data_IF_547537020395
#
_entry.id   IF_547537020395
#
_cell.length_a   1.000
_cell.length_b   1.000
_cell.length_c   1.000
_cell.angle_alpha   90.00
_cell.angle_beta   90.00
_cell.angle_gamma   90.00
#
_symmetry.space_group_name_H-M   'P 1'
#
loop_
_entity.id
_entity.type
_entity.pdbx_description
1 polymer ?
#
# COMPACT_ATOMS: atom_id res chain seq x y z
N UNK A 1 -77.85 -7.93 -19.98
CA UNK A 1 -78.26 -7.58 -18.79
C UNK A 1 -77.72 -9.05 -18.06
N UNK A 2 -76.27 -9.49 -17.92
CA UNK A 2 -76.11 -10.19 -16.80
C UNK A 2 -74.81 -9.64 -16.07
N UNK A 3 -75.13 -9.16 -14.68
CA UNK A 3 -74.16 -9.00 -13.77
C UNK A 3 -73.59 -9.99 -13.25
N UNK A 4 -71.53 -9.86 -14.15
CA UNK A 4 -70.80 -10.81 -13.41
C UNK A 4 -70.56 -10.03 -11.90
N UNK A 5 -70.96 -10.66 -10.28
CA UNK A 5 -70.45 -10.40 -9.31
C UNK A 5 -68.97 -10.74 -9.41
N UNK A 6 -67.96 -9.39 -9.47
CA UNK A 6 -66.23 -10.10 -9.63
C UNK A 6 -66.25 -10.93 -7.83
N UNK A 7 -66.46 -11.82 -7.75
CA UNK A 7 -65.49 -12.27 -6.21
C UNK A 7 -64.32 -11.82 -6.03
N UNK A 8 -64.55 -11.21 -5.21
CA UNK A 8 -63.19 -10.98 -4.59
C UNK A 8 -62.26 -12.21 -3.67
N UNK A 9 -61.75 -12.57 -4.71
CA UNK A 9 -60.19 -13.58 -4.07
C UNK A 9 -59.57 -12.74 -3.02
N UNK A 10 -59.71 -12.56 -1.58
CA UNK A 10 -58.93 -12.59 -0.82
C UNK A 10 -57.75 -13.53 -1.05
N UNK A 11 -56.58 -13.55 -1.78
CA UNK A 11 -55.45 -13.96 -1.18
C UNK A 11 -54.75 -13.76 -0.65
N UNK A 12 -54.69 -15.28 0.52
CA UNK A 12 -54.08 -14.96 1.84
C UNK A 12 -52.72 -15.31 1.60
N UNK A 13 -51.42 -14.28 0.70
CA UNK A 13 -50.42 -14.79 0.59
C UNK A 13 -49.69 -14.79 2.41
N UNK A 14 -50.25 -15.83 3.28
CA UNK A 14 -49.48 -15.86 4.32
C UNK A 14 -47.78 -16.64 3.89
N UNK A 15 -46.89 -15.38 3.99
CA UNK A 15 -45.61 -15.96 3.59
C UNK A 15 -45.10 -16.94 5.09
N UNK A 16 -44.74 -18.32 4.90
CA UNK A 16 -44.21 -19.51 5.82
C UNK A 16 -43.50 -18.78 6.87
N UNK A 17 -43.91 -18.62 8.65
CA UNK A 17 -43.18 -18.41 9.46
C UNK A 17 -42.51 -19.73 9.95
N UNK A 18 -41.03 -18.93 9.82
CA UNK A 18 -39.97 -20.31 10.45
C UNK A 18 -39.57 -20.12 11.85
N UNK A 19 -39.00 -19.22 12.19
CA UNK A 19 -38.62 -18.62 13.48
C UNK A 19 -38.71 -16.79 13.89
N UNK A 20 -38.57 -16.99 15.47
CA UNK A 20 -38.73 -15.32 15.47
C UNK A 20 -37.76 -15.36 16.60
N UNK A 21 -37.19 -13.70 17.00
CA UNK A 21 -36.37 -14.07 17.90
C UNK A 21 -36.72 -12.60 18.83
N UNK A 22 -36.38 -12.64 20.16
CA UNK A 22 -36.82 -11.69 21.27
C UNK A 22 -35.99 -10.35 20.64
N UNK A 23 -36.40 -9.44 20.46
CA UNK A 23 -35.94 -7.90 20.12
C UNK A 23 -35.68 -7.18 21.43
N UNK A 24 -36.40 -7.57 22.32
CA UNK A 24 -36.41 -6.67 23.67
C UNK A 24 -36.01 -7.56 24.60
N UNK A 25 -34.94 -6.99 26.24
CA UNK A 25 -34.92 -8.12 27.06
C UNK A 25 -36.21 -8.25 27.75
N UNK A 26 -37.32 -7.15 27.81
CA UNK A 26 -38.88 -7.26 28.41
C UNK A 26 -39.94 -8.13 27.50
N UNK A 27 -39.10 -8.57 26.31
CA UNK A 27 -39.88 -9.59 25.64
C UNK A 27 -41.40 -9.07 24.91
N UNK A 28 -41.44 -7.91 24.89
CA UNK A 28 -42.37 -7.03 24.59
C UNK A 28 -42.31 -7.18 22.98
N UNK A 29 -41.65 -7.43 22.06
CA UNK A 29 -41.65 -7.33 20.26
C UNK A 29 -40.38 -8.80 20.38
N UNK A 30 -40.96 -9.50 19.21
CA UNK A 30 -40.49 -10.19 18.41
C UNK A 30 -40.26 -10.19 17.01
N UNK A 31 -39.03 -10.22 16.17
CA UNK A 31 -38.49 -10.44 14.76
C UNK A 31 -38.99 -11.57 14.20
N UNK A 32 -40.06 -11.90 13.77
CA UNK A 32 -40.08 -12.78 12.71
C UNK A 32 -40.02 -13.38 11.79
N UNK A 33 -39.34 -14.08 11.28
CA UNK A 33 -38.60 -14.67 10.14
C UNK A 33 -39.60 -15.68 9.08
N UNK A 34 -40.09 -14.94 7.99
CA UNK A 34 -40.51 -15.14 7.54
C UNK A 34 -39.43 -15.76 5.71
N UNK A 35 -40.76 -17.42 5.17
CA UNK A 35 -40.51 -17.72 4.14
C UNK A 35 -40.97 -17.85 2.80
N UNK A 36 -40.80 -17.23 2.02
CA UNK A 36 -42.35 -16.97 0.27
C UNK A 36 -41.53 -18.50 -0.64
N UNK A 37 -42.61 -18.65 -1.55
CA UNK A 37 -42.54 -19.79 -2.51
C UNK A 37 -41.02 -19.89 -2.51
N UNK A 38 -40.71 -18.68 -3.10
CA UNK A 38 -39.33 -18.52 -3.81
C UNK A 38 -37.92 -19.20 -3.01
N UNK A 39 -38.15 -19.16 -1.74
CA UNK A 39 -36.97 -19.40 -0.74
C UNK A 39 -35.90 -18.17 -0.20
N UNK A 40 -37.25 -17.07 -0.61
CA UNK A 40 -36.79 -15.90 -0.21
C UNK A 40 -37.03 -15.52 1.14
N UNK A 41 -35.81 -14.72 2.03
CA UNK A 41 -36.54 -14.87 3.55
C UNK A 41 -36.49 -13.45 3.81
N UNK A 42 -37.17 -13.00 4.85
CA UNK A 42 -37.40 -11.62 5.31
C UNK A 42 -37.98 -11.86 6.64
N UNK A 43 -37.88 -10.65 7.50
CA UNK A 43 -37.82 -10.54 8.40
C UNK A 43 -39.43 -9.59 8.88
N UNK A 44 -40.01 -9.83 9.58
CA UNK A 44 -41.13 -8.60 9.64
C UNK A 44 -41.05 -8.26 11.46
N UNK A 45 -41.77 -7.44 11.90
CA UNK A 45 -41.36 -6.84 13.21
C UNK A 45 -43.08 -6.96 13.99
N UNK A 46 -43.27 -7.58 15.44
CA UNK A 46 -44.40 -7.61 16.00
C UNK A 46 -44.35 -6.89 16.98
N UNK A 47 -45.26 -6.71 17.47
CA UNK A 47 -45.45 -5.82 18.88
C UNK A 47 -46.21 -6.86 19.74
N UNK A 48 -45.75 -7.01 21.35
CA UNK A 48 -47.34 -7.48 21.92
C UNK A 48 -48.62 -7.27 21.88
N UNK A 49 -49.31 -8.12 21.90
CA UNK A 49 -50.50 -8.22 20.76
C UNK A 49 -51.47 -7.47 19.95
N UNK A 50 -49.91 -7.03 18.66
CA UNK A 50 -50.57 -7.31 17.75
C UNK A 50 -50.78 -8.60 16.35
N UNK A 51 -51.71 -8.22 15.55
CA UNK A 51 -52.56 -9.29 14.60
C UNK A 51 -51.24 -10.11 14.83
N UNK A 52 -50.42 -10.05 13.91
CA UNK A 52 -48.78 -10.78 13.87
C UNK A 52 -48.26 -11.66 14.76
N UNK A 53 -48.49 -10.54 15.96
CA UNK A 53 -47.81 -12.04 16.88
C UNK A 53 -49.08 -13.10 17.47
N UNK A 54 -49.91 -12.54 17.81
CA UNK A 54 -51.08 -13.74 17.67
C UNK A 54 -51.50 -14.74 17.30
N UNK A 55 -51.27 -14.71 15.34
CA UNK A 55 -51.13 -15.33 14.38
C UNK A 55 -49.50 -16.55 14.94
N UNK A 56 -48.53 -15.87 15.57
CA UNK A 56 -47.07 -16.26 15.25
C UNK A 56 -47.28 -17.14 16.43
N UNK A 57 -48.21 -16.99 18.01
CA UNK A 57 -48.19 -17.60 18.78
C UNK A 57 -49.26 -18.41 18.88
N UNK A 58 -50.16 -18.26 17.78
CA UNK A 58 -50.86 -19.69 17.49
C UNK A 58 -50.37 -21.27 17.35
N UNK A 59 -48.63 -20.55 16.41
CA UNK A 59 -48.20 -21.45 15.97
C UNK A 59 -47.05 -22.25 16.80
N UNK A 60 -46.31 -21.42 17.44
CA UNK A 60 -45.01 -21.82 18.31
C UNK A 60 -45.04 -21.21 19.54
N UNK A 61 -44.52 -21.70 20.42
CA UNK A 61 -44.88 -21.03 21.89
C UNK A 61 -43.37 -20.18 22.47
N UNK A 62 -44.05 -19.20 23.50
CA UNK A 62 -42.22 -18.50 24.00
C UNK A 62 -41.15 -18.91 24.02
N UNK A 63 -41.74 -20.45 24.74
CA UNK A 63 -39.94 -21.19 25.40
C UNK A 63 -38.95 -20.97 23.53
N UNK A 64 -40.07 -22.23 22.06
CA UNK A 64 -39.45 -21.67 21.24
C UNK A 64 -38.69 -20.17 20.77
N UNK A 65 -38.99 -19.52 20.95
CA UNK A 65 -38.70 -17.83 21.20
C UNK A 65 -37.26 -17.77 21.63
N UNK A 66 -37.47 -18.16 23.33
CA UNK A 66 -36.54 -18.37 23.83
C UNK A 66 -35.31 -18.66 23.36
N UNK A 67 -35.72 -20.16 22.47
CA UNK A 67 -34.61 -21.04 22.13
C UNK A 67 -34.00 -20.83 20.75
N UNK A 68 -34.73 -19.85 20.27
CA UNK A 68 -34.50 -19.44 18.57
C UNK A 68 -33.41 -18.21 18.93
N UNK A 69 -33.93 -17.61 20.57
CA UNK A 69 -32.94 -16.17 20.39
C UNK A 69 -31.49 -16.57 20.76
N UNK A 70 -31.65 -17.49 21.85
CA UNK A 70 -30.30 -17.94 22.63
C UNK A 70 -29.54 -18.56 21.43
N UNK A 71 -29.99 -19.43 20.72
CA UNK A 71 -28.78 -19.86 19.45
C UNK A 71 -28.24 -19.41 18.54
N UNK A 72 -29.35 -17.95 18.22
CA UNK A 72 -28.85 -16.87 17.26
C UNK A 72 -27.52 -15.91 18.18
N UNK A 73 -27.77 -15.91 19.02
CA UNK A 73 -26.76 -15.17 20.51
C UNK A 73 -25.92 -15.99 20.16
N UNK A 74 -25.42 -17.22 20.33
CA UNK A 74 -24.53 -18.09 20.28
C UNK A 74 -24.06 -18.48 19.17
N UNK A 75 -24.59 -18.24 17.79
CA UNK A 75 -23.93 -18.21 16.51
C UNK A 75 -23.36 -17.11 16.14
N UNK A 76 -23.79 -15.73 17.16
CA UNK A 76 -23.60 -14.44 15.93
C UNK A 76 -22.16 -14.07 17.25
N UNK A 77 -22.24 -14.99 18.13
CA UNK A 77 -21.14 -14.53 19.40
C UNK A 77 -19.90 -15.40 18.64
N UNK A 78 -19.98 -16.66 18.33
CA UNK A 78 -18.95 -17.38 17.59
C UNK A 78 -18.42 -16.87 16.27
N UNK A 79 -19.78 -16.54 15.48
CA UNK A 79 -18.94 -16.09 14.31
C UNK A 79 -18.17 -14.18 14.29
N UNK A 80 -18.57 -14.06 15.97
CA UNK A 80 -17.64 -12.42 15.64
C UNK A 80 -16.43 -12.93 16.22
N UNK A 81 -16.23 -13.76 17.21
CA UNK A 81 -14.93 -14.31 17.59
C UNK A 81 -14.09 -15.21 16.50
N UNK A 82 -15.09 -15.78 15.65
CA UNK A 82 -13.77 -16.35 13.97
C UNK A 82 -13.66 -15.17 13.29
N UNK A 83 -14.41 -13.82 12.94
CA UNK A 83 -14.13 -12.72 12.21
C UNK A 83 -12.93 -12.12 13.13
N UNK A 84 -12.98 -11.72 13.97
CA UNK A 84 -11.96 -11.30 15.05
C UNK A 84 -10.25 -11.65 14.77
N UNK A 85 -10.45 -12.96 15.13
CA UNK A 85 -9.12 -14.07 14.84
C UNK A 85 -8.77 -13.97 13.61
N UNK A 86 -9.64 -14.07 12.55
CA UNK A 86 -9.23 -13.57 11.17
C UNK A 86 -8.61 -12.36 10.90
N UNK A 87 -9.30 -11.14 11.39
CA UNK A 87 -8.52 -9.76 11.63
C UNK A 87 -7.34 -9.96 11.92
N UNK A 88 -7.04 -10.15 13.11
CA UNK A 88 -6.27 -10.24 14.05
C UNK A 88 -4.87 -11.24 13.33
N UNK A 89 -5.26 -12.35 12.87
CA UNK A 89 -4.37 -12.91 11.88
C UNK A 89 -3.74 -12.39 10.63
N UNK A 90 -4.73 -11.73 9.66
CA UNK A 90 -4.75 -11.03 8.86
C UNK A 90 -3.12 -9.51 8.90
N UNK A 91 -4.17 -8.70 10.07
CA UNK A 91 -3.02 -7.64 10.70
C UNK A 91 -1.48 -7.61 11.18
N UNK A 92 -1.49 -9.29 11.70
CA UNK A 92 -0.33 -9.66 12.21
C UNK A 92 0.65 -9.96 11.23
N UNK A 93 0.57 -10.97 9.81
CA UNK A 93 1.12 -10.96 9.01
C UNK A 93 1.27 -10.07 7.95
N UNK A 94 0.55 -9.00 7.94
CA UNK A 94 1.02 -7.61 7.06
C UNK A 94 1.79 -6.87 8.17
N UNK A 95 2.20 -6.77 9.52
CA UNK A 95 3.16 -5.72 10.48
C UNK A 95 4.03 -6.64 10.33
N UNK A 96 4.37 -8.26 10.08
CA UNK A 96 6.02 -9.16 9.66
C UNK A 96 6.29 -8.85 8.67
N UNK A 97 5.37 -8.74 7.70
CA UNK A 97 5.57 -8.79 6.04
C UNK A 97 6.07 -7.04 5.75
N UNK A 98 5.62 -6.15 6.73
CA UNK A 98 6.01 -4.66 6.55
C UNK A 98 7.84 -4.57 7.41
N UNK A 99 8.02 -5.25 8.19
CA UNK A 99 8.45 -5.38 8.80
C UNK A 99 10.49 -5.68 8.36
N UNK A 100 9.89 -6.87 8.04
CA UNK A 100 11.03 -7.43 6.81
C UNK A 100 11.02 -7.13 5.78
N UNK A 101 10.32 -6.29 4.63
CA UNK A 101 10.26 -4.93 3.85
C UNK A 101 11.35 -4.36 4.42
N UNK A 102 11.23 -3.52 5.75
CA UNK A 102 12.16 -2.38 6.17
C UNK A 102 13.64 -3.00 6.58
N UNK A 103 13.30 -4.42 7.05
CA UNK A 103 14.59 -4.72 7.82
C UNK A 103 15.42 -5.42 6.20
N UNK A 104 15.13 -5.31 4.95
CA UNK A 104 15.55 -5.76 3.51
C UNK A 104 16.65 -4.59 3.51
N UNK A 105 15.26 -3.29 3.34
CA UNK A 105 15.93 -1.99 2.79
C UNK A 105 16.92 -1.45 3.36
N UNK A 106 17.02 -1.94 4.63
CA UNK A 106 18.06 -1.46 5.92
C UNK A 106 19.46 -2.25 5.39
N UNK A 107 19.26 -3.41 5.08
CA UNK A 107 20.22 -4.85 4.57
C UNK A 107 21.08 -3.78 3.25
N UNK A 108 20.09 -4.07 2.24
CA UNK A 108 20.71 -3.20 0.95
C UNK A 108 21.32 -1.60 0.89
N UNK A 109 20.43 -0.92 2.24
CA UNK A 109 21.48 0.38 2.25
C UNK A 109 23.09 0.02 3.28
N UNK A 110 22.81 -0.31 4.14
CA UNK A 110 24.51 -0.92 4.69
C UNK A 110 25.13 -1.65 3.65
N UNK A 111 24.87 -2.20 2.58
CA UNK A 111 25.57 -3.30 1.57
C UNK A 111 26.04 -2.47 0.93
N UNK A 112 25.09 -1.04 0.04
CA UNK A 112 25.43 -0.07 -0.39
C UNK A 112 26.90 0.61 0.13
N UNK A 113 26.94 1.19 0.82
CA UNK A 113 27.55 1.96 2.08
C UNK A 113 28.93 1.01 1.84
N UNK A 114 29.10 -0.14 2.76
CA UNK A 114 30.15 -1.38 2.45
C UNK A 114 30.74 -0.97 1.29
N UNK A 115 30.29 -0.94 0.33
CA UNK A 115 30.38 -1.50 -1.27
C UNK A 115 31.04 -0.23 -1.62
N UNK A 116 31.03 0.82 -1.27
CA UNK A 116 32.04 2.59 -1.45
C UNK A 116 32.76 2.31 -0.57
N UNK A 117 32.90 1.70 0.50
CA UNK A 117 34.21 1.77 1.35
C UNK A 117 35.42 1.08 0.70
N UNK A 118 35.06 0.02 -0.38
CA UNK A 118 36.05 -0.83 -0.86
C UNK A 118 36.68 0.30 -1.75
N UNK A 119 38.06 0.38 -1.98
CA UNK A 119 39.08 0.89 -2.61
C UNK A 119 38.85 1.45 -4.23
N UNK A 120 38.91 0.09 -4.83
CA UNK A 120 38.44 -0.16 -6.06
C UNK A 120 36.71 0.12 -6.39
N UNK A 121 36.46 0.65 -5.87
CA UNK A 121 35.04 1.13 -5.96
C UNK A 121 35.01 2.73 -5.38
N UNK A 122 35.39 3.86 -4.15
CA UNK A 122 35.48 4.34 -4.00
C UNK A 122 36.27 5.10 -4.84
N UNK A 123 37.58 5.16 -5.77
CA UNK A 123 38.64 5.45 -6.07
C UNK A 123 38.28 5.21 -7.84
N UNK A 124 37.38 4.65 -7.93
CA UNK A 124 37.11 4.55 -9.32
C UNK A 124 36.78 5.55 -10.30
N UNK A 125 37.12 5.55 -11.35
CA UNK A 125 36.77 6.83 -12.53
C UNK A 125 35.57 6.41 -13.43
N UNK A 126 35.14 5.04 -13.30
CA UNK A 126 33.81 4.69 -13.62
C UNK A 126 32.54 5.34 -12.81
N UNK A 127 32.43 6.26 -13.22
CA UNK A 127 31.00 7.21 -12.65
C UNK A 127 30.09 6.22 -13.01
N UNK A 128 29.60 5.52 -14.16
CA UNK A 128 28.47 4.65 -14.39
C UNK A 128 28.09 3.60 -13.40
N UNK A 129 29.20 2.96 -13.77
CA UNK A 129 29.26 1.14 -12.73
C UNK A 129 28.81 1.87 -11.08
N UNK A 130 29.27 2.97 -10.43
CA UNK A 130 29.13 3.55 -9.41
C UNK A 130 27.76 3.85 -9.50
N UNK A 131 27.05 5.10 -10.14
CA UNK A 131 25.88 5.23 -10.17
C UNK A 131 24.84 3.91 -10.01
N UNK A 132 24.96 2.77 -10.52
CA UNK A 132 24.50 1.61 -10.72
C UNK A 132 24.55 0.96 -9.28
N UNK A 133 25.73 0.79 -8.79
CA UNK A 133 25.73 0.54 -6.94
C UNK A 133 24.18 1.44 -6.54
N UNK A 134 24.64 2.38 -6.18
CA UNK A 134 23.61 3.80 -5.77
C UNK A 134 22.02 3.19 -5.97
N UNK A 135 21.97 2.56 -7.08
CA UNK A 135 20.75 2.48 -7.56
C UNK A 135 19.97 0.95 -7.56
N UNK A 136 21.16 0.14 -7.17
CA UNK A 136 20.94 -1.43 -6.87
C UNK A 136 19.84 -1.71 -6.46
N UNK A 137 18.58 -2.36 -6.93
CA UNK A 137 17.74 -3.08 -6.10
C UNK A 137 17.70 -4.43 -5.15
N UNK A 138 19.02 -4.83 -5.42
CA UNK A 138 19.16 -6.06 -4.62
C UNK A 138 20.53 -6.52 -4.10
N UNK A 139 20.82 -7.07 -3.40
CA UNK A 139 22.42 -7.67 -3.16
C UNK A 139 23.41 -8.29 -4.46
N UNK A 140 22.70 -8.74 -4.92
CA UNK A 140 23.32 -9.94 -6.08
C UNK A 140 23.23 -8.66 -7.03
N UNK A 141 22.75 -7.63 -7.16
CA UNK A 141 23.24 -6.58 -8.42
C UNK A 141 24.10 -5.62 -7.75
N UNK A 142 24.28 -5.90 -6.63
CA UNK A 142 25.54 -4.92 -5.63
C UNK A 142 26.64 -5.37 -5.66
N UNK A 143 26.92 -7.05 -5.12
CA UNK A 143 27.45 -7.80 -5.65
C UNK A 143 28.48 -8.15 -7.10
N UNK A 144 27.85 -7.94 -8.15
CA UNK A 144 27.95 -8.50 -9.49
C UNK A 144 28.54 -6.65 -9.89
N UNK A 145 28.16 -5.55 -9.62
CA UNK A 145 28.41 -4.54 -10.20
C UNK A 145 29.82 -4.15 -9.24
N UNK A 146 30.13 -4.64 -7.92
CA UNK A 146 31.52 -4.78 -7.02
C UNK A 146 32.69 -4.99 -7.21
N UNK A 147 32.08 -6.32 -8.24
CA UNK A 147 33.03 -7.60 -8.63
C UNK A 147 33.51 -7.41 -9.97
N UNK A 148 32.35 -6.69 -10.32
CA UNK A 148 33.01 -6.19 -11.82
C UNK A 148 33.88 -5.30 -12.07
N UNK A 149 33.64 -3.93 -11.13
CA UNK A 149 34.66 -2.97 -10.41
C UNK A 149 36.06 -3.35 -10.26
N UNK A 150 36.16 -4.18 -9.35
CA UNK A 150 37.31 -4.95 -9.14
C UNK A 150 37.83 -5.31 -9.73
N UNK A 151 37.43 -6.19 -10.93
CA UNK A 151 37.82 -7.15 -11.79
C UNK A 151 38.66 -6.04 -12.97
N UNK A 152 37.82 -5.09 -13.31
CA UNK A 152 38.59 -3.85 -14.09
C UNK A 152 39.80 -3.18 -13.56
N UNK A 153 39.53 -3.05 -12.27
CA UNK A 153 40.44 -2.22 -11.22
C UNK A 153 41.62 -3.39 -11.67
N UNK A 154 41.68 -4.29 -11.34
CA UNK A 154 42.97 -5.36 -11.83
C UNK A 154 43.07 -5.34 -12.90
N UNK A 155 42.24 -5.42 -13.87
CA UNK A 155 42.99 -5.73 -14.91
C UNK A 155 43.78 -4.19 -15.62
N UNK A 156 43.43 -2.79 -15.79
CA UNK A 156 43.97 -1.66 -15.85
C UNK A 156 45.27 -1.81 -15.20
N UNK A 157 45.51 -2.38 -13.84
CA UNK A 157 47.06 -2.46 -13.42
C UNK A 157 47.68 -3.40 -13.96
N UNK A 158 47.24 -4.83 -14.42
CA UNK A 158 48.28 -5.78 -15.04
C UNK A 158 48.29 -5.70 -16.61
N UNK A 159 46.73 -5.04 -17.16
CA UNK A 159 47.76 -4.91 -18.41
C UNK A 159 47.86 -3.08 -18.96
N UNK A 160 48.75 -2.16 -17.98
CA UNK A 160 49.69 -1.44 -17.89
C UNK A 160 50.54 -2.33 -18.74
N UNK A 161 51.45 -2.03 -20.01
CA UNK A 161 52.44 -2.89 -20.46
C UNK A 161 53.61 -1.94 -19.60
N UNK A 162 54.37 -2.83 -18.57
CA UNK A 162 55.71 -1.93 -18.12
C UNK A 162 56.23 -2.08 -19.29
N UNK A 163 56.55 -0.72 -19.79
CA UNK A 163 57.44 -0.49 -20.95
C UNK A 163 57.85 -0.28 -21.85
N UNK A 164 56.66 -0.22 -22.70
CA UNK A 164 56.16 0.10 -23.80
C UNK A 164 55.93 1.42 -24.57
N UNK A 165 55.50 2.46 -23.87
CA UNK A 165 56.15 3.82 -24.61
C UNK A 165 56.74 4.31 -23.03
N UNK A 166 57.89 5.09 -22.89
CA UNK A 166 58.59 6.19 -22.65
C UNK A 166 57.89 7.04 -23.08
N UNK A 167 56.97 7.95 -22.51
CA UNK A 167 56.85 9.45 -23.09
C UNK A 167 58.14 10.10 -22.42
N UNK A 168 58.89 9.95 -23.45
CA UNK A 168 60.02 11.75 -22.91
C UNK A 168 59.03 12.63 -23.09
N UNK A 169 58.67 13.45 -22.25
CA UNK A 169 58.31 14.82 -21.70
C UNK A 169 59.14 14.97 -22.63
N UNK A 170 59.09 16.00 -23.51
CA UNK A 170 59.83 17.54 -23.62
C UNK A 170 59.88 18.42 -23.20
N UNK A 171 60.91 18.99 -22.38
CA UNK A 171 61.15 19.95 -21.45
C UNK A 171 60.70 21.44 -22.25
N UNK A 172 60.49 21.95 -21.06
CA UNK A 172 59.94 23.53 -21.27
C UNK A 172 61.35 23.81 -22.08
N UNK A 173 60.87 24.31 -22.99
CA UNK A 173 61.67 25.89 -23.40
C UNK A 173 60.66 26.97 -23.06
N UNK A 174 61.26 27.95 -22.11
CA UNK A 174 60.70 29.21 -22.37
C UNK A 174 61.39 30.00 -23.03
N UNK A 175 60.74 30.81 -24.11
CA UNK A 175 61.27 31.98 -24.61
C UNK A 175 60.35 33.20 -24.52
N UNK A 176 60.96 34.04 -23.83
CA UNK A 176 60.42 35.05 -23.36
C UNK A 176 60.49 36.70 -24.38
N UNK A 177 59.73 37.12 -24.38
CA UNK A 177 59.57 38.57 -24.93
C UNK A 177 59.38 39.03 -26.51
N UNK A 178 58.14 39.87 -26.53
CA UNK A 178 58.31 41.54 -26.71
C UNK A 178 57.13 42.00 -26.15
N UNK A 179 56.84 42.96 -25.30
CA UNK A 179 56.31 44.07 -25.39
C UNK A 179 56.01 45.24 -26.22
N UNK A 180 54.32 45.90 -26.35
CA UNK A 180 54.56 47.03 -26.67
C UNK A 180 53.16 47.26 -26.15
N UNK A 181 53.48 48.74 -25.56
CA UNK A 181 52.55 49.44 -24.31
C UNK A 181 51.14 49.55 -24.77
N UNK A 182 49.72 49.88 -23.62
CA UNK A 182 48.97 50.67 -24.02
C UNK A 182 47.51 50.57 -22.98
N UNK A 183 48.29 52.21 -22.55
CA UNK A 183 46.83 51.97 -20.80
C UNK A 183 45.48 52.07 -21.26
N UNK A 184 44.49 51.35 -20.38
CA UNK A 184 43.55 52.17 -19.52
C UNK A 184 43.07 51.00 -18.44
N UNK A 185 43.56 51.43 -17.54
CA UNK A 185 42.42 50.56 -16.50
C UNK A 185 41.28 51.48 -16.06
N UNK A 186 40.12 50.99 -16.01
CA UNK A 186 38.52 51.46 -15.84
C UNK A 186 38.03 50.82 -14.81
N UNK A 187 38.92 50.64 -13.36
CA UNK A 187 38.09 50.30 -12.07
C UNK A 187 36.76 50.45 -12.42
N UNK A 188 35.52 50.08 -12.29
CA UNK A 188 34.20 50.41 -11.60
C UNK A 188 33.54 49.34 -11.20
N UNK A 189 33.07 49.84 -9.78
CA UNK A 189 32.79 49.04 -8.53
C UNK A 189 31.68 48.26 -8.59
N UNK A 190 31.88 47.05 -7.14
CA UNK A 190 31.15 46.13 -7.04
C UNK A 190 29.84 47.12 -6.41
N UNK A 191 28.59 46.79 -6.78
CA UNK A 191 27.12 46.66 -6.74
C UNK A 191 26.22 46.79 -7.33
N UNK A 192 25.58 45.55 -7.84
CA UNK A 192 23.72 45.71 -7.68
C UNK A 192 23.99 44.13 -7.68
N UNK A 193 23.45 43.86 -6.71
CA UNK A 193 22.35 42.59 -6.50
C UNK A 193 21.11 42.63 -6.67
N UNK A 194 21.01 42.04 -7.61
CA UNK A 194 19.45 41.71 -7.81
C UNK A 194 18.91 40.20 -8.29
N UNK A 195 18.22 39.91 -7.26
CA UNK A 195 17.35 38.57 -7.09
C UNK A 195 16.63 38.68 -8.09
N UNK A 196 16.39 37.41 -8.54
CA UNK A 196 15.20 36.48 -9.65
C UNK A 196 14.99 35.35 -8.94
N UNK A 197 14.35 35.17 -7.54
CA UNK A 197 13.30 34.48 -6.97
C UNK A 197 12.00 34.02 -7.66
N UNK A 198 11.21 32.94 -7.97
CA UNK A 198 10.05 32.58 -8.68
C UNK A 198 8.92 33.32 -8.91
N UNK A 199 8.24 33.17 -9.81
CA UNK A 199 6.66 32.34 -9.63
C UNK A 199 6.38 32.15 -11.33
N UNK A 200 6.55 30.86 -12.18
CA UNK A 200 5.20 30.81 -12.88
C UNK A 200 4.22 30.19 -11.95
N UNK A 201 3.05 31.11 -11.94
CA UNK A 201 1.92 30.70 -12.03
C UNK A 201 1.26 31.32 -13.24
N UNK A 202 0.54 30.70 -13.92
CA UNK A 202 -1.01 30.13 -14.04
C UNK A 202 -1.52 31.29 -14.61
N UNK A 203 -2.89 30.84 -15.56
CA UNK A 203 -3.96 31.23 -15.98
C UNK A 203 -3.76 31.88 -17.40
N UNK A 204 -4.61 30.72 -18.48
CA UNK A 204 -6.01 30.64 -18.69
C UNK A 204 -6.40 31.42 -19.87
N UNK A 205 -6.99 30.78 -20.83
CA UNK A 205 -7.90 31.22 -21.33
C UNK A 205 -7.92 29.77 -22.68
#
# INVERSE_FOLDING_TARGET
MAEQEVAETKEWTHDTMIEALWRTPEKKEISILYEREDKSRYSGQALEDSQEWKDFFYKFTPEQVDQFSETARIQRESQNKGRAARSNQVEEKQKVERRKAADDLETLFRAKLEAFEIPEVRDSENRELRSRIRKSKSLTEISALVASLITLSIIKVTLRPEGLLDESEPEETEDAAVQHDGDEAIMIDASTINIVANKEIGDAE
#
